data_IF_586374322065
#
_entry.id   IF_586374322065
#
_cell.length_a   1.000
_cell.length_b   1.000
_cell.length_c   1.000
_cell.angle_alpha   90.00
_cell.angle_beta   90.00
_cell.angle_gamma   90.00
#
_symmetry.space_group_name_H-M   'P 1'
#
loop_
_entity.id
_entity.type
_entity.pdbx_description
1 polymer ?
#
# COMPACT_ATOMS: atom_id res chain seq x y z
N UNK A 1 27.86 -19.08 -11.98
CA UNK A 1 27.13 -18.43 -10.95
C UNK A 1 26.39 -17.67 -12.08
N UNK A 2 25.47 -17.00 -11.46
CA UNK A 2 24.16 -16.69 -12.31
C UNK A 2 24.58 -15.34 -12.81
N UNK A 3 24.92 -15.21 -14.18
CA UNK A 3 25.60 -13.77 -14.65
C UNK A 3 23.92 -12.54 -14.66
N UNK A 4 23.42 -12.44 -13.59
CA UNK A 4 22.66 -11.53 -13.81
C UNK A 4 23.04 -9.92 -13.72
N UNK A 5 23.16 -9.10 -14.23
CA UNK A 5 23.29 -8.16 -14.36
C UNK A 5 21.96 -7.54 -13.03
N UNK A 6 23.15 -6.74 -12.05
CA UNK A 6 22.23 -6.64 -10.56
C UNK A 6 21.73 -5.51 -10.87
N UNK A 7 22.33 -4.80 -12.23
CA UNK A 7 21.63 -3.28 -11.91
C UNK A 7 20.48 -3.89 -12.89
N UNK A 8 19.79 -4.22 -13.68
CA UNK A 8 19.03 -4.92 -14.25
C UNK A 8 17.83 -5.84 -13.68
N UNK A 9 18.03 -6.58 -12.63
CA UNK A 9 17.41 -6.86 -11.45
C UNK A 9 16.79 -5.33 -10.05
N UNK A 10 17.29 -4.81 -10.34
CA UNK A 10 17.68 -3.38 -9.51
C UNK A 10 16.18 -3.13 -10.14
N UNK A 11 16.99 -2.41 -11.59
CA UNK A 11 15.36 -1.59 -12.34
C UNK A 11 14.07 -2.40 -12.61
N UNK A 12 14.37 -3.75 -12.86
CA UNK A 12 12.82 -4.35 -12.79
C UNK A 12 12.07 -4.41 -11.60
N UNK A 13 13.36 -4.43 -10.40
CA UNK A 13 12.47 -4.55 -9.02
C UNK A 13 11.71 -3.56 -8.54
N UNK A 14 12.61 -1.73 -8.94
CA UNK A 14 11.82 -0.87 -9.33
C UNK A 14 10.74 -0.54 -9.86
N UNK A 15 10.62 -1.13 -11.22
CA UNK A 15 9.70 -0.75 -12.22
C UNK A 15 8.36 -1.48 -11.27
N UNK A 16 8.79 -2.87 -11.11
CA UNK A 16 7.81 -3.95 -10.31
C UNK A 16 7.03 -3.43 -9.94
N UNK A 17 7.74 -2.99 -8.16
CA UNK A 17 7.06 -2.15 -6.70
C UNK A 17 6.40 -0.56 -7.72
N UNK A 18 6.93 -0.23 -8.18
CA UNK A 18 6.14 1.42 -8.46
C UNK A 18 5.09 1.09 -9.02
N UNK A 19 4.85 -0.10 -10.21
CA UNK A 19 3.64 -0.76 -10.77
C UNK A 19 2.83 -0.73 -9.24
N UNK A 20 3.15 -1.79 -8.75
CA UNK A 20 2.48 -2.60 -7.62
C UNK A 20 1.97 -1.12 -6.99
N UNK A 21 2.39 -0.05 -6.32
CA UNK A 21 2.28 0.88 -5.88
C UNK A 21 0.84 1.74 -6.34
N UNK A 22 1.25 1.70 -7.79
CA UNK A 22 -0.08 2.35 -8.85
C UNK A 22 -1.34 1.91 -8.69
N UNK A 23 -1.24 0.50 -8.49
CA UNK A 23 -1.76 -0.72 -8.60
C UNK A 23 -3.24 -0.97 -7.35
N UNK A 24 -1.88 -0.25 -6.57
CA UNK A 24 -2.64 0.02 -4.98
C UNK A 24 -3.10 0.83 -5.01
N UNK A 25 -3.23 2.25 -5.32
CA UNK A 25 -3.77 3.61 -5.56
C UNK A 25 -4.58 3.07 -6.63
N UNK A 26 -5.05 2.50 -7.56
CA UNK A 26 -6.04 2.05 -8.29
C UNK A 26 -6.93 1.55 -7.81
N UNK A 27 -6.67 0.72 -6.38
CA UNK A 27 -7.37 -0.39 -5.42
C UNK A 27 -8.00 -1.38 -7.00
N UNK A 28 -6.64 -2.20 -7.73
CA UNK A 28 -7.20 -2.73 -8.38
C UNK A 28 -6.96 -4.37 -7.30
N UNK A 29 -6.34 -4.31 -6.25
CA UNK A 29 -5.84 -5.27 -5.34
C UNK A 29 -6.70 -4.88 -4.25
N UNK A 30 -8.05 -4.77 -4.04
CA UNK A 30 -9.13 -5.07 -3.07
C UNK A 30 -9.37 -5.95 -1.80
N UNK A 31 -8.46 -6.91 -2.57
CA UNK A 31 -8.68 -8.13 -1.98
C UNK A 31 -7.57 -7.80 -0.57
N UNK A 32 -6.34 -7.17 -1.02
CA UNK A 32 -4.94 -6.95 -0.33
C UNK A 32 -5.30 -6.01 0.96
N UNK A 33 -5.55 -5.14 0.49
CA UNK A 33 -6.56 -4.24 1.25
C UNK A 33 -6.75 -4.50 3.01
N UNK A 34 -8.09 -5.69 2.50
CA UNK A 34 -8.65 -6.79 3.86
C UNK A 34 -7.45 -7.00 4.34
N UNK A 35 -6.46 -7.61 3.87
CA UNK A 35 -5.63 -8.34 4.74
C UNK A 35 -4.16 -7.75 4.37
N UNK A 36 -4.16 -6.38 4.58
CA UNK A 36 -3.49 -5.39 4.97
C UNK A 36 -3.45 -4.14 4.47
N UNK A 37 -3.67 -3.44 5.67
CA UNK A 37 -4.21 -2.20 5.81
C UNK A 37 -3.40 -1.12 5.37
N UNK A 38 -1.69 -1.11 5.17
CA UNK A 38 -1.06 -0.25 5.10
C UNK A 38 0.37 -0.78 4.15
N UNK A 39 0.80 -2.01 4.24
CA UNK A 39 1.88 -2.40 3.60
C UNK A 39 2.02 -2.19 1.85
N UNK A 40 0.29 -2.59 1.43
CA UNK A 40 0.45 -1.73 -0.04
C UNK A 40 0.75 -0.88 -1.09
N UNK A 41 0.72 -0.06 -0.13
CA UNK A 41 1.28 1.82 -0.15
C UNK A 41 2.40 2.20 -0.27
N UNK A 42 3.84 1.40 0.58
CA UNK A 42 4.83 1.40 0.73
C UNK A 42 5.61 0.74 -0.52
N UNK A 43 5.10 0.37 -1.53
CA UNK A 43 5.43 -0.59 -2.29
C UNK A 43 6.10 0.93 -3.32
N UNK A 44 5.39 2.04 -3.46
CA UNK A 44 5.66 3.11 -4.47
C UNK A 44 7.38 4.02 -4.25
N UNK A 45 6.87 4.02 -2.85
CA UNK A 45 8.19 4.37 -2.51
C UNK A 45 9.33 3.82 -2.43
N UNK A 46 9.45 2.57 -1.91
CA UNK A 46 10.18 1.01 -2.07
C UNK A 46 10.53 0.82 -3.77
N UNK A 47 9.61 1.11 -4.38
CA UNK A 47 10.30 1.16 -6.05
C UNK A 47 11.46 1.99 -6.41
N UNK A 48 10.97 3.27 -5.77
CA UNK A 48 11.73 4.57 -5.95
C UNK A 48 13.07 4.17 -5.57
N UNK A 49 13.65 4.17 -4.50
CA UNK A 49 14.44 3.44 -3.65
C UNK A 49 15.61 2.80 -4.39
N UNK A 50 14.86 1.47 -5.11
CA UNK A 50 15.32 0.59 -5.81
C UNK A 50 15.57 1.44 -7.13
N UNK A 51 15.52 2.34 -7.64
CA UNK A 51 15.59 2.35 -8.94
C UNK A 51 16.32 3.94 -8.85
N UNK A 52 16.50 4.90 -7.29
CA UNK A 52 17.70 5.68 -7.17
C UNK A 52 18.91 4.77 -6.40
N UNK A 53 18.79 3.21 -6.55
CA UNK A 53 19.84 2.76 -5.98
C UNK A 53 20.76 1.78 -7.32
N UNK A 54 19.95 2.11 -8.59
CA UNK A 54 20.77 2.02 -10.06
C UNK A 54 21.67 2.69 -10.65
N UNK A 55 21.71 4.06 -9.92
CA UNK A 55 22.55 4.94 -10.37
C UNK A 55 23.60 5.74 -9.26
N UNK A 56 23.96 5.18 -8.38
CA UNK A 56 24.76 5.12 -7.22
C UNK A 56 25.82 5.28 -7.69
N UNK A 57 26.55 5.00 -9.14
CA UNK A 57 27.80 4.91 -9.72
C UNK A 57 27.96 6.45 -10.49
N UNK A 58 26.97 6.67 -11.07
CA UNK A 58 26.93 7.67 -11.76
C UNK A 58 26.50 9.47 -10.91
N UNK A 59 25.67 9.07 -9.77
CA UNK A 59 25.37 10.20 -8.71
C UNK A 59 27.27 9.84 -8.03
N UNK A 60 27.85 9.03 -7.87
CA UNK A 60 28.76 9.19 -7.11
C UNK A 60 30.58 9.87 -8.20
N UNK A 61 30.20 9.37 -9.25
CA UNK A 61 30.88 10.33 -10.26
C UNK A 61 30.73 11.71 -10.50
N UNK A 62 29.44 12.35 -10.25
CA UNK A 62 29.09 13.55 -11.01
C UNK A 62 28.74 14.41 -9.55
N UNK A 63 28.34 13.71 -8.75
CA UNK A 63 28.04 14.91 -7.65
C UNK A 63 29.45 14.92 -6.51
N UNK A 64 30.54 14.03 -6.52
CA UNK A 64 31.89 14.09 -6.06
C UNK A 64 31.69 14.96 -4.42
N UNK A 65 32.23 15.96 -4.17
CA UNK A 65 31.79 15.91 -2.71
C UNK A 65 30.83 16.51 -2.29
N UNK A 66 29.59 16.52 -2.89
CA UNK A 66 28.26 16.41 -2.77
C UNK A 66 27.69 15.21 -2.81
N UNK A 67 28.65 14.16 -2.78
CA UNK A 67 28.24 12.54 -2.92
C UNK A 67 26.88 12.35 -1.70
N UNK A 68 26.82 12.96 -0.63
CA UNK A 68 26.37 12.67 0.42
C UNK A 68 24.85 12.90 0.62
N UNK A 69 24.61 13.80 -0.37
CA UNK A 69 23.21 14.31 -1.27
C UNK A 69 22.42 13.25 -1.30
N UNK A 70 23.36 12.09 -2.23
CA UNK A 70 22.74 11.03 -2.56
C UNK A 70 22.49 10.31 -1.77
N UNK A 71 23.03 9.95 -0.23
CA UNK A 71 22.98 9.21 0.73
C UNK A 71 22.04 9.58 1.65
N UNK A 72 21.38 10.84 1.99
CA UNK A 72 20.22 11.86 2.39
C UNK A 72 19.31 11.81 1.71
N UNK A 73 18.87 11.52 0.33
CA UNK A 73 18.16 10.91 -0.29
C UNK A 73 17.54 10.01 -0.27
N UNK A 74 18.68 8.50 -0.29
CA UNK A 74 18.44 7.48 0.09
C UNK A 74 17.45 7.26 1.37
N UNK A 75 17.73 8.24 2.88
CA UNK A 75 17.29 7.79 4.21
C UNK A 75 16.17 8.66 3.90
N UNK A 76 15.83 9.75 2.87
CA UNK A 76 14.79 10.09 3.07
C UNK A 76 13.74 9.27 2.61
N UNK A 77 14.01 9.01 1.40
CA UNK A 77 13.02 7.45 1.01
C UNK A 77 12.87 6.30 1.90
N UNK A 78 13.89 6.10 2.65
CA UNK A 78 13.76 4.62 3.44
C UNK A 78 12.58 5.35 4.61
N UNK A 79 12.87 6.90 5.07
CA UNK A 79 11.37 7.29 6.00
C UNK A 79 10.38 7.65 5.60
N UNK A 80 10.73 7.56 4.17
CA UNK A 80 9.21 8.26 3.68
C UNK A 80 8.36 6.33 3.41
N UNK A 81 9.24 5.42 2.97
CA UNK A 81 8.71 4.11 3.37
C UNK A 81 8.09 3.44 4.93
N UNK A 82 8.62 3.97 5.55
CA UNK A 82 8.06 3.27 6.61
C UNK A 82 7.25 4.21 7.24
N UNK A 83 6.81 5.56 6.89
CA UNK A 83 6.11 6.54 7.32
C UNK A 83 5.13 5.86 6.06
N UNK A 84 4.99 5.81 5.23
CA UNK A 84 3.86 5.30 4.20
C UNK A 84 3.34 3.72 4.88
N UNK A 85 3.87 2.79 5.37
CA UNK A 85 3.68 1.66 5.65
C UNK A 85 2.94 1.76 6.94
N UNK A 86 3.03 2.27 7.70
CA UNK A 86 2.61 2.88 9.16
C UNK A 86 1.28 3.97 8.90
N UNK A 87 1.04 4.63 8.03
CA UNK A 87 0.26 5.69 7.59
C UNK A 87 -0.05 6.41 6.36
N UNK A 88 -0.04 5.49 5.30
CA UNK A 88 -0.19 6.04 4.12
C UNK A 88 -1.01 6.90 4.12
N UNK A 89 -0.65 8.12 3.16
CA UNK A 89 -1.52 9.62 2.94
C UNK A 89 -2.51 9.68 2.16
N UNK A 90 -3.70 10.11 2.91
CA UNK A 90 -4.96 10.04 2.02
C UNK A 90 -4.85 9.95 0.57
N UNK A 91 -4.07 10.62 -0.17
CA UNK A 91 -4.01 10.89 -1.49
C UNK A 91 -3.74 9.50 -2.31
N UNK A 92 -2.68 8.71 -1.80
CA UNK A 92 -2.28 7.45 -1.87
C UNK A 92 -3.50 6.18 -2.26
N UNK A 93 -4.11 6.47 -0.95
CA UNK A 93 -5.35 5.63 -0.95
C UNK A 93 -6.47 5.90 -1.81
N UNK A 94 -6.77 4.60 -2.54
CA UNK A 94 -8.38 4.66 -3.46
C UNK A 94 -9.29 5.01 -2.72
N UNK A 95 -10.29 6.09 -3.67
CA UNK A 95 -11.36 6.70 -3.24
C UNK A 95 -11.91 5.63 -2.16
N UNK A 96 -12.46 4.25 -2.67
CA UNK A 96 -13.49 3.03 -1.74
C UNK A 96 -12.62 3.17 -0.21
N UNK A 97 -11.63 3.40 -0.04
CA UNK A 97 -10.97 2.82 1.07
C UNK A 97 -11.35 4.05 1.91
N UNK A 98 -11.16 5.19 1.32
CA UNK A 98 -11.34 6.19 2.10
C UNK A 98 -13.01 6.65 3.01
N UNK A 99 -13.73 6.04 1.57
CA UNK A 99 -15.39 5.80 2.27
C UNK A 99 -15.18 4.60 3.45
N UNK A 100 -14.75 3.80 3.02
CA UNK A 100 -14.36 2.64 4.31
C UNK A 100 -14.11 3.19 5.79
N UNK A 101 -12.75 4.11 5.66
CA UNK A 101 -12.03 4.59 6.96
C UNK A 101 -12.90 5.43 7.33
N UNK A 102 -13.66 6.20 6.98
CA UNK A 102 -14.76 7.11 7.17
C UNK A 102 -15.43 6.23 9.32
N UNK A 103 -15.27 4.52 9.22
CA UNK A 103 -16.02 4.19 10.18
C UNK A 103 -15.34 3.80 11.16
N UNK A 104 -15.81 3.64 11.92
CA UNK A 104 -15.09 3.45 13.11
C UNK A 104 -14.48 2.02 13.32
N UNK A 105 -13.40 2.10 14.14
CA UNK A 105 -12.42 0.60 13.99
C UNK A 105 -13.39 -0.90 14.12
N UNK A 106 -14.48 -0.54 14.60
CA UNK A 106 -15.59 -1.75 14.80
C UNK A 106 -16.58 -2.50 13.88
N UNK A 107 -16.80 -1.52 13.28
CA UNK A 107 -17.24 -1.35 11.82
C UNK A 107 -16.44 -2.04 10.44
N UNK A 108 -15.39 -1.36 10.46
CA UNK A 108 -14.53 -1.67 9.44
C UNK A 108 -13.91 -3.12 9.98
N UNK A 109 -14.20 -3.66 10.85
CA UNK A 109 -13.51 -5.04 11.44
C UNK A 109 -14.69 -5.79 11.24
N UNK A 110 -15.95 -5.71 11.49
CA UNK A 110 -16.75 -6.23 10.52
C UNK A 110 -17.42 -6.56 9.32
N UNK A 111 -17.02 -5.28 8.61
CA UNK A 111 -16.80 -5.45 6.95
C UNK A 111 -15.84 -6.30 6.94
N UNK A 112 -14.88 -6.35 7.20
CA UNK A 112 -13.07 -7.36 6.97
C UNK A 112 -13.51 -9.01 7.25
N UNK A 113 -14.32 -9.02 8.16
CA UNK A 113 -15.30 -10.53 8.33
C UNK A 113 -16.07 -10.85 7.77
N UNK A 114 -16.60 -9.94 7.06
CA UNK A 114 -17.98 -10.52 5.95
C UNK A 114 -17.23 -10.61 4.35
N UNK A 115 -15.88 -10.14 4.58
CA UNK A 115 -15.33 -9.90 3.25
C UNK A 115 -14.19 -11.69 3.30
N UNK A 116 -13.84 -12.02 4.66
CA UNK A 116 -12.65 -13.23 4.61
C UNK A 116 -13.52 -14.09 5.06
N UNK A 117 -15.13 -14.01 5.20
CA UNK A 117 -16.06 -15.36 5.03
C UNK A 117 -16.50 -15.56 3.79
N UNK A 118 -16.02 -14.38 2.59
CA UNK A 118 -16.00 -14.69 1.11
C UNK A 118 -17.60 -14.31 0.65
N UNK A 119 -17.71 -13.59 1.12
CA UNK A 119 -19.19 -12.64 0.64
C UNK A 119 -18.64 -11.51 -0.35
N UNK A 120 -19.92 -11.51 -1.09
CA UNK A 120 -19.80 -10.31 -2.33
C UNK A 120 -19.94 -9.42 -1.44
N UNK A 121 -18.90 -8.49 -1.56
CA UNK A 121 -18.81 -7.39 -0.94
C UNK A 121 -18.33 -5.78 -1.81
N UNK A 122 -18.23 -7.00 -3.41
CA UNK A 122 -17.41 -5.56 -4.19
C UNK A 122 -18.68 -4.94 -4.40
N UNK A 123 -19.66 -5.16 -4.78
CA UNK A 123 -21.14 -4.21 -4.91
C UNK A 123 -20.94 -3.21 -3.53
N UNK A 124 -20.72 -3.62 -2.39
CA UNK A 124 -21.06 -2.18 -1.46
C UNK A 124 -19.75 -1.37 -1.49
N UNK A 125 -18.74 -1.62 -2.24
CA UNK A 125 -17.90 -0.22 -2.59
C UNK A 125 -17.86 0.19 -3.78
N UNK A 126 -18.94 0.21 -4.62
CA UNK A 126 -19.23 1.12 -5.85
C UNK A 126 -19.52 2.37 -5.59
N UNK A 127 -19.96 2.98 -4.62
CA UNK A 127 -20.22 4.11 -4.27
C UNK A 127 -20.15 4.78 -2.54
N UNK A 128 -20.35 5.71 -2.50
CA UNK A 128 -20.04 6.00 -0.94
C UNK A 128 -21.33 5.76 -0.18
N UNK A 129 -22.72 5.43 -0.68
CA UNK A 129 -24.11 5.84 -0.22
C UNK A 129 -23.62 3.48 -0.01
N UNK A 130 -23.26 3.10 -0.51
CA UNK A 130 -23.20 1.72 -0.77
C UNK A 130 -22.46 1.04 0.37
N UNK A 131 -21.29 2.21 0.72
CA UNK A 131 -20.98 1.73 1.85
C UNK A 131 -21.15 2.14 3.01
N UNK A 132 -21.98 3.11 2.77
CA UNK A 132 -22.83 3.62 4.01
C UNK A 132 -24.14 2.87 4.22
N UNK A 133 -24.40 2.11 3.39
CA UNK A 133 -26.03 1.25 3.61
C UNK A 133 -25.26 -0.06 4.31
N UNK A 134 -23.85 -0.43 4.05
CA UNK A 134 -23.38 -1.91 4.26
C UNK A 134 -22.39 -1.51 6.03
N UNK A 135 -22.20 -0.34 6.15
CA UNK A 135 -22.09 0.15 7.62
C UNK A 135 -23.17 0.27 8.37
N UNK A 136 -24.42 0.22 8.13
CA UNK A 136 -25.34 0.45 8.93
C UNK A 136 -25.96 -0.73 9.22
N UNK A 137 -25.85 -1.88 7.93
CA UNK A 137 -26.18 -3.24 8.22
C UNK A 137 -25.41 -3.84 8.64
N UNK A 138 -24.12 -3.57 9.30
CA UNK A 138 -23.21 -4.18 10.41
C UNK A 138 -23.09 -3.58 11.55
N UNK A 139 -23.21 -2.44 11.46
CA UNK A 139 -23.85 -1.48 12.82
C UNK A 139 -25.37 -2.25 13.80
N UNK A 140 -26.06 -2.84 13.28
CA UNK A 140 -27.16 -2.93 13.45
C UNK A 140 -27.14 -4.61 13.90
N UNK A 141 -26.16 -5.37 13.50
CA UNK A 141 -25.46 -6.92 13.80
C UNK A 141 -25.06 -6.47 14.88
N UNK A 142 -24.68 -7.85 16.29
CA UNK A 142 -23.95 -7.48 16.86
C UNK A 142 -22.66 -8.35 16.71
N UNK A 143 -21.74 -8.17 16.76
CA UNK A 143 -20.17 -8.86 15.89
C UNK A 143 -20.71 -10.43 16.29
N UNK A 144 -20.32 -11.47 15.51
CA UNK A 144 -20.23 -12.48 15.75
C UNK A 144 -18.98 -12.70 16.09
N UNK A 145 -19.12 -13.48 17.85
CA UNK A 145 -18.04 -13.92 18.20
C UNK A 145 -17.35 -15.38 17.19
N UNK A 146 -15.93 -15.02 17.22
CA UNK A 146 -15.58 -16.05 16.50
C UNK A 146 -15.49 -17.63 17.97
N UNK A 147 -16.24 -18.29 17.28
CA UNK A 147 -15.56 -20.19 17.83
C UNK A 147 -14.71 -19.88 17.97
N UNK A 148 -13.56 -20.10 18.72
CA UNK A 148 -12.54 -20.96 19.06
C UNK A 148 -12.72 -22.66 18.73
N UNK A 149 -12.38 -22.71 17.57
CA UNK A 149 -11.48 -24.30 17.71
C UNK A 149 -10.28 -24.28 18.06
#
# INVERSE_FOLDING_TARGET
>A
MFGFDQQILLRLMGVGFALMGLGARIGAWKKWYWGSRGGAYAYLPLGVLFILYTYETDFKDNLRPYYFLYWVAIIAVAILILWWAARPPAFVKPKWVRWVEKYPKPVIRAMAAEVEAGKEWEENITSEEAVDTWAKRLKAKPPKKKKKN
#
